data_IF_349478704296
#
_entry.id   IF_349478704296
#
_cell.length_a   1.000
_cell.length_b   1.000
_cell.length_c   1.000
_cell.angle_alpha   90.00
_cell.angle_beta   90.00
_cell.angle_gamma   90.00
#
_symmetry.space_group_name_H-M   'P 1'
#
loop_
_entity.id
_entity.type
_entity.pdbx_description
1 polymer ?
#
# COMPACT_ATOMS: atom_id res chain seq x y z
N UNK A 1 -28.98 9.01 -15.72
CA UNK A 1 -29.44 8.74 -14.34
C UNK A 1 -28.45 8.49 -13.41
N UNK A 2 -28.73 9.75 -12.30
CA UNK A 2 -27.68 9.83 -11.30
C UNK A 2 -27.46 8.68 -10.42
N UNK A 3 -26.81 7.99 -10.75
CA UNK A 3 -26.88 5.99 -9.77
C UNK A 3 -26.51 6.98 -8.48
N UNK A 4 -26.98 6.63 -7.36
CA UNK A 4 -26.54 7.01 -5.88
C UNK A 4 -26.26 5.76 -5.02
N UNK A 5 -25.70 6.71 -4.28
CA UNK A 5 -24.80 5.50 -3.29
C UNK A 5 -25.50 4.76 -2.45
N UNK A 6 -26.73 5.92 -1.80
CA UNK A 6 -27.78 4.32 -1.25
C UNK A 6 -28.60 3.19 -2.23
N UNK A 7 -28.73 3.60 -3.44
CA UNK A 7 -28.97 2.63 -4.28
C UNK A 7 -27.76 0.87 -4.42
N UNK A 8 -26.49 1.93 -4.50
CA UNK A 8 -25.53 0.88 -4.83
C UNK A 8 -25.00 0.04 -3.47
N UNK A 9 -25.32 0.95 -2.37
CA UNK A 9 -25.44 -0.15 -0.98
C UNK A 9 -26.63 -0.95 -0.46
N UNK A 10 -27.86 -0.31 -1.12
CA UNK A 10 -29.14 -1.19 -0.85
C UNK A 10 -28.69 -2.78 -1.75
N UNK A 11 -28.22 -2.90 -3.56
CA UNK A 11 -27.84 -3.88 -4.84
C UNK A 11 -26.51 -4.60 -4.05
N UNK A 12 -25.68 -4.29 -2.82
CA UNK A 12 -24.83 -4.84 -2.34
C UNK A 12 -24.72 -5.60 -1.24
N UNK A 13 -26.04 -5.24 -0.65
CA UNK A 13 -26.65 -5.91 0.77
C UNK A 13 -27.34 -6.87 0.32
N UNK A 14 -28.17 -6.66 -0.82
CA UNK A 14 -29.04 -8.31 -1.50
C UNK A 14 -28.07 -9.15 -2.74
N UNK A 15 -26.19 -8.58 -2.74
CA UNK A 15 -25.65 -9.50 -3.23
C UNK A 15 -25.42 -10.41 -1.94
N UNK A 16 -25.06 -9.64 -0.93
CA UNK A 16 -24.43 -10.70 0.25
C UNK A 16 -25.50 -11.57 0.96
N UNK A 17 -26.64 -10.92 0.82
CA UNK A 17 -27.68 -11.99 1.20
C UNK A 17 -27.56 -12.96 0.18
N UNK A 18 -27.56 -12.75 -1.17
CA UNK A 18 -27.69 -14.32 -2.12
C UNK A 18 -26.32 -14.71 -2.33
N UNK A 19 -25.23 -14.21 -1.40
CA UNK A 19 -23.78 -15.24 -1.10
C UNK A 19 -23.22 -14.85 -2.33
N UNK A 20 -23.74 -13.79 -3.12
CA UNK A 20 -22.95 -13.57 -4.40
C UNK A 20 -21.89 -12.44 -3.44
N UNK A 21 -20.85 -12.65 -3.03
CA UNK A 21 -19.77 -11.94 -2.51
C UNK A 21 -18.76 -11.10 -3.64
N UNK A 22 -18.97 -11.85 -5.13
CA UNK A 22 -17.57 -11.15 -5.99
C UNK A 22 -18.70 -10.20 -6.96
N UNK A 23 -20.05 -9.82 -6.90
CA UNK A 23 -21.04 -8.60 -6.90
C UNK A 23 -20.79 -8.16 -5.91
N UNK A 24 -21.02 -8.25 -4.78
CA UNK A 24 -20.52 -7.47 -3.27
C UNK A 24 -19.40 -6.66 -3.21
N UNK A 25 -18.27 -7.55 -3.55
CA UNK A 25 -16.90 -7.18 -3.94
C UNK A 25 -17.13 -5.86 -4.75
N UNK A 26 -17.25 -6.20 -5.97
CA UNK A 26 -17.94 -5.05 -7.06
C UNK A 26 -18.43 -4.02 -6.79
N UNK A 27 -19.51 -4.19 -5.99
CA UNK A 27 -20.11 -2.60 -5.83
C UNK A 27 -19.39 -1.56 -4.54
N UNK A 28 -18.53 -2.55 -3.95
CA UNK A 28 -17.84 -2.26 -2.57
C UNK A 28 -16.84 -1.10 -3.40
N UNK A 29 -16.21 -1.38 -4.01
CA UNK A 29 -15.18 -1.04 -4.91
C UNK A 29 -15.60 0.54 -5.00
N UNK A 30 -16.81 0.25 -6.24
CA UNK A 30 -17.51 0.87 -6.60
C UNK A 30 -17.80 2.21 -6.02
N UNK A 31 -18.74 1.53 -4.76
CA UNK A 31 -18.78 2.87 -3.51
C UNK A 31 -17.89 3.50 -3.32
N UNK A 32 -16.45 3.08 -3.16
CA UNK A 32 -15.43 3.32 -3.00
C UNK A 32 -14.79 4.46 -3.78
N UNK A 33 -15.08 4.87 -4.63
CA UNK A 33 -14.56 5.27 -5.86
C UNK A 33 -15.40 6.44 -5.77
N UNK A 34 -16.68 6.52 -5.61
CA UNK A 34 -17.51 7.34 -5.61
C UNK A 34 -17.18 8.24 -4.62
N UNK A 35 -17.36 7.55 -3.10
CA UNK A 35 -17.03 8.34 -1.97
C UNK A 35 -15.16 9.15 -2.35
N UNK A 36 -14.08 8.66 -2.83
CA UNK A 36 -12.97 9.20 -2.74
C UNK A 36 -13.12 9.92 -3.64
N UNK A 37 -14.32 10.28 -4.21
CA UNK A 37 -13.88 11.02 -5.41
C UNK A 37 -14.75 11.94 -6.39
N UNK A 38 -15.70 11.94 -5.18
CA UNK A 38 -16.79 12.98 -5.54
C UNK A 38 -16.93 13.77 -6.96
N UNK A 39 -17.97 13.06 -7.65
CA UNK A 39 -18.43 12.87 -9.15
C UNK A 39 -17.05 13.08 -9.98
N UNK A 40 -15.54 13.45 -9.95
CA UNK A 40 -15.02 13.65 -10.80
C UNK A 40 -13.35 12.61 -10.44
N UNK A 41 -13.24 12.15 -9.31
CA UNK A 41 -11.33 11.54 -9.58
C UNK A 41 -11.60 10.30 -10.50
N UNK A 42 -10.52 11.20 -11.35
CA UNK A 42 -9.71 10.26 -12.43
C UNK A 42 -9.33 9.21 -11.62
N UNK A 43 -9.34 7.65 -11.61
CA UNK A 43 -8.45 6.97 -10.92
C UNK A 43 -6.76 6.48 -11.56
N UNK A 44 -7.14 6.76 -12.89
CA UNK A 44 -5.52 7.13 -13.70
C UNK A 44 -4.68 7.89 -13.10
N UNK A 45 -3.85 7.50 -12.25
CA UNK A 45 -2.64 7.71 -11.82
C UNK A 45 -2.41 7.35 -10.62
N UNK A 46 -3.65 6.65 -9.66
CA UNK A 46 -3.91 5.77 -8.52
C UNK A 46 -2.80 5.11 -8.34
N UNK A 47 -1.20 4.48 -8.18
CA UNK A 47 -0.70 3.50 -8.37
C UNK A 47 -0.50 3.10 -6.76
N UNK A 48 -0.80 1.66 -6.43
CA UNK A 48 -0.37 1.29 -5.02
C UNK A 48 0.52 1.51 -4.69
N UNK A 49 0.47 2.05 -3.24
CA UNK A 49 1.69 2.53 -2.57
C UNK A 49 3.12 1.61 -1.99
N UNK A 50 3.62 1.35 -2.77
CA UNK A 50 5.01 0.44 -2.51
C UNK A 50 5.73 0.07 -1.05
N UNK A 51 6.01 -0.86 -0.74
CA UNK A 51 6.64 -0.83 0.29
C UNK A 51 8.34 -0.15 0.71
N UNK A 52 8.01 1.06 0.69
CA UNK A 52 9.80 1.46 1.10
C UNK A 52 9.69 2.75 0.49
N UNK A 53 8.60 3.05 -0.67
CA UNK A 53 8.04 4.14 -1.48
C UNK A 53 8.05 5.48 -0.28
N UNK A 54 7.23 4.95 1.04
CA UNK A 54 7.25 6.48 2.29
C UNK A 54 7.88 6.99 2.39
N UNK A 55 9.29 6.85 1.86
CA UNK A 55 10.39 7.47 2.65
C UNK A 55 10.52 7.59 4.17
N UNK A 56 9.57 6.56 5.00
CA UNK A 56 9.72 6.02 6.20
C UNK A 56 10.88 4.76 6.09
N UNK A 57 12.13 5.41 6.98
CA UNK A 57 13.21 4.12 7.41
C UNK A 57 14.97 4.33 6.07
N UNK A 58 14.53 5.67 5.05
CA UNK A 58 15.67 5.95 4.76
C UNK A 58 15.93 6.94 4.88
N UNK A 59 15.44 8.11 5.87
CA UNK A 59 16.39 8.82 6.22
C UNK A 59 17.58 8.41 7.59
N UNK A 60 18.22 7.94 7.42
CA UNK A 60 19.08 7.48 8.46
C UNK A 60 20.35 8.71 8.03
N UNK A 61 20.52 9.44 8.77
CA UNK A 61 21.66 10.08 9.27
C UNK A 61 22.98 9.25 8.66
N UNK A 62 23.75 9.68 7.84
CA UNK A 62 25.01 9.44 7.54
C UNK A 62 25.61 10.49 7.83
N UNK A 63 26.55 9.98 9.73
CA UNK A 63 27.60 10.94 9.78
C UNK A 63 28.58 11.02 8.78
N UNK A 64 29.19 12.03 8.45
CA UNK A 64 30.62 12.13 7.81
C UNK A 64 31.83 11.37 8.73
N UNK A 65 32.73 10.48 8.59
CA UNK A 65 33.30 10.46 9.63
C UNK A 65 34.52 11.45 9.16
N UNK A 66 35.22 12.20 10.56
CA UNK A 66 36.43 12.48 10.90
C UNK A 66 37.46 12.72 10.07
N UNK A 67 38.38 13.81 9.01
CA UNK A 67 39.59 13.61 7.86
C UNK A 67 40.73 12.56 8.64
N UNK A 68 40.81 11.91 7.76
CA UNK A 68 41.86 10.70 8.50
C UNK A 68 41.05 9.17 9.51
N UNK A 69 40.07 9.24 9.50
CA UNK A 69 39.35 8.22 10.02
C UNK A 69 39.23 6.89 9.20
N UNK A 70 39.88 5.97 9.92
CA UNK A 70 40.49 4.68 9.36
C UNK A 70 39.24 3.67 9.72
N UNK A 71 38.41 2.88 9.08
CA UNK A 71 37.43 2.03 9.39
C UNK A 71 37.96 0.60 9.99
N UNK A 72 38.17 0.41 11.15
CA UNK A 72 38.15 -0.73 11.98
C UNK A 72 38.18 -2.01 10.54
N UNK A 73 38.87 -3.13 10.69
CA UNK A 73 38.82 -4.37 10.53
C UNK A 73 37.39 -5.13 10.84
N UNK A 74 36.33 -5.56 10.22
CA UNK A 74 35.55 -6.53 10.45
C UNK A 74 36.13 -7.63 11.06
N UNK A 75 36.07 -7.55 12.66
CA UNK A 75 36.25 -9.57 12.95
C UNK A 75 35.62 -10.37 12.29
N UNK A 76 36.41 -11.50 12.41
CA UNK A 76 36.06 -12.63 12.12
C UNK A 76 35.00 -13.35 12.94
N UNK A 77 33.55 -13.62 11.82
CA UNK A 77 32.42 -14.03 12.51
C UNK A 77 32.36 -14.59 13.30
N UNK A 78 33.71 -15.91 13.42
CA UNK A 78 33.68 -16.87 14.28
C UNK A 78 33.00 -18.57 14.29
N UNK A 79 32.43 -18.15 13.27
CA UNK A 79 30.95 -19.25 12.32
C UNK A 79 32.06 -19.87 11.34
N UNK A 80 32.23 -21.32 12.12
CA UNK A 80 32.02 -22.39 10.61
C UNK A 80 31.58 -21.89 9.51
N UNK A 81 31.98 -21.91 8.13
CA UNK A 81 31.39 -21.54 7.17
C UNK A 81 30.60 -22.32 6.54
N UNK A 82 29.07 -22.15 7.09
CA UNK A 82 27.73 -22.54 6.57
C UNK A 82 27.26 -21.60 5.58
N UNK A 83 27.99 -22.14 4.38
CA UNK A 83 27.46 -21.68 3.00
C UNK A 83 25.87 -21.50 2.83
N UNK A 84 25.44 -20.54 2.74
CA UNK A 84 23.91 -20.39 2.52
C UNK A 84 23.32 -20.65 1.26
#
# INVERSE_FOLDING_TARGET
MTVSIAALQAEMEAAAEALDFAKAAELRDRISLLRAGGEDADPAGLTRQQPGAMGLGTSRQQVEPPAGWVKPKKPDPMTKGRKR
#
